data_IF_638393582630
#
_entry.id   IF_638393582630
#
_cell.length_a   1.000
_cell.length_b   1.000
_cell.length_c   1.000
_cell.angle_alpha   90.00
_cell.angle_beta   90.00
_cell.angle_gamma   90.00
#
_symmetry.space_group_name_H-M   'P 1'
#
loop_
_entity.id
_entity.type
_entity.pdbx_description
1 polymer ?
#
# COMPACT_ATOMS: atom_id res chain seq x y z
N UNK A 1 -29.67 -23.12 44.35
CA UNK A 1 -28.15 -23.08 43.92
C UNK A 1 -28.03 -23.22 42.67
N UNK A 2 -27.96 -22.23 41.38
CA UNK A 2 -27.31 -22.06 40.37
C UNK A 2 -25.80 -22.39 40.32
N UNK A 3 -25.93 -22.98 39.12
CA UNK A 3 -25.21 -22.47 37.63
C UNK A 3 -25.44 -22.65 36.58
N UNK A 4 -25.66 -22.03 35.81
CA UNK A 4 -26.00 -21.77 34.34
C UNK A 4 -25.13 -22.57 33.45
N UNK A 5 -25.57 -23.56 32.36
CA UNK A 5 -24.59 -24.27 31.42
C UNK A 5 -24.75 -23.01 30.43
N UNK A 6 -23.20 -22.29 30.15
CA UNK A 6 -22.79 -21.34 29.23
C UNK A 6 -22.83 -22.10 28.39
N UNK A 7 -23.23 -21.11 27.24
CA UNK A 7 -23.72 -21.54 25.96
C UNK A 7 -22.15 -21.21 25.17
N UNK A 8 -21.80 -21.89 24.79
CA UNK A 8 -20.07 -21.85 24.03
C UNK A 8 -20.48 -21.63 22.49
N UNK A 9 -20.63 -19.80 22.78
CA UNK A 9 -20.82 -19.37 21.31
C UNK A 9 -19.61 -19.34 21.26
N UNK A 10 -19.06 -20.17 20.25
CA UNK A 10 -18.52 -20.43 18.99
C UNK A 10 -18.41 -19.28 18.39
N UNK A 11 -17.42 -18.45 18.44
CA UNK A 11 -17.09 -17.45 17.39
C UNK A 11 -16.75 -17.88 16.13
N UNK A 12 -17.23 -18.05 15.28
CA UNK A 12 -16.96 -18.34 14.07
C UNK A 12 -16.47 -17.11 13.57
N UNK A 13 -14.98 -17.25 13.58
CA UNK A 13 -14.63 -16.58 12.97
C UNK A 13 -14.35 -16.58 11.20
N UNK A 14 -14.91 -15.87 10.59
CA UNK A 14 -15.06 -15.38 9.53
C UNK A 14 -13.71 -15.36 8.69
N UNK A 15 -13.20 -16.39 8.56
CA UNK A 15 -11.44 -15.62 7.86
C UNK A 15 -12.50 -14.20 7.01
N UNK A 16 -11.43 -13.66 6.98
CA UNK A 16 -11.91 -12.49 6.18
C UNK A 16 -11.03 -12.82 4.69
N UNK A 17 -11.50 -12.47 3.73
CA UNK A 17 -11.33 -12.45 2.56
C UNK A 17 -9.78 -12.79 2.80
N UNK A 18 -8.77 -13.52 2.37
CA UNK A 18 -7.21 -13.63 1.73
C UNK A 18 -7.15 -12.56 1.19
N UNK A 19 -7.26 -11.21 1.46
CA UNK A 19 -6.22 -10.34 0.32
C UNK A 19 -5.81 -10.87 -0.78
N UNK A 20 -6.15 -10.64 -2.20
CA UNK A 20 -5.15 -11.34 -3.12
C UNK A 20 -3.83 -10.86 -3.48
N UNK A 21 -2.71 -11.73 -2.67
CA UNK A 21 -1.48 -11.49 -3.50
C UNK A 21 -1.44 -10.96 -4.21
N UNK A 22 -0.46 -9.75 -4.29
CA UNK A 22 0.54 -8.89 -5.19
C UNK A 22 0.64 -10.34 -6.43
N UNK A 23 0.70 -10.02 -7.99
CA UNK A 23 1.44 -11.05 -9.09
C UNK A 23 2.57 -11.17 -8.17
N UNK A 24 3.42 -12.40 -8.55
CA UNK A 24 4.68 -12.58 -7.53
C UNK A 24 5.89 -12.80 -8.18
N UNK A 25 5.98 -11.57 -9.79
CA UNK A 25 6.60 -10.67 -10.69
C UNK A 25 6.77 -9.21 -9.80
N UNK A 26 6.06 -8.86 -9.59
CA UNK A 26 6.08 -7.52 -8.73
C UNK A 26 6.74 -7.63 -7.44
N UNK A 27 7.73 -6.86 -7.56
CA UNK A 27 8.86 -6.39 -6.33
C UNK A 27 8.58 -5.17 -5.64
N UNK A 28 8.93 -5.09 -4.38
CA UNK A 28 8.08 -4.25 -3.13
C UNK A 28 8.83 -2.59 -3.48
N UNK A 29 9.76 -2.45 -3.75
CA UNK A 29 9.90 -0.88 -5.07
C UNK A 29 8.85 -0.37 -5.22
N UNK A 30 8.11 -1.56 -6.10
CA UNK A 30 7.01 -1.45 -7.28
C UNK A 30 5.73 -0.79 -6.73
N UNK A 31 5.59 -1.45 -5.67
CA UNK A 31 3.87 -1.74 -4.56
C UNK A 31 4.32 -0.49 -4.32
N UNK A 32 5.37 -0.21 -3.19
CA UNK A 32 5.78 0.84 -2.75
C UNK A 32 5.46 2.08 -3.58
N UNK A 33 6.41 2.67 -4.33
CA UNK A 33 5.92 3.62 -5.60
C UNK A 33 4.83 3.76 -5.98
N UNK A 34 3.94 2.82 -6.39
CA UNK A 34 2.71 2.85 -6.85
C UNK A 34 1.94 3.57 -5.51
N UNK A 35 1.85 3.32 -4.29
CA UNK A 35 1.13 3.34 -3.29
C UNK A 35 1.56 4.99 -3.08
N UNK A 36 2.58 5.51 -3.35
CA UNK A 36 3.07 6.99 -2.86
C UNK A 36 2.55 8.03 -4.40
N UNK A 37 2.78 7.04 -5.67
CA UNK A 37 1.93 7.73 -6.58
C UNK A 37 0.73 8.13 -6.67
N UNK A 38 -0.24 7.07 -5.99
CA UNK A 38 -1.60 6.88 -5.85
C UNK A 38 -2.12 8.10 -4.76
N UNK A 39 -0.96 8.18 -4.05
CA UNK A 39 -1.53 9.47 -2.92
C UNK A 39 -1.07 10.41 -3.86
N UNK A 40 0.06 10.89 -4.08
CA UNK A 40 -0.15 11.94 -5.03
C UNK A 40 -0.77 12.94 -6.08
N UNK A 41 -1.20 11.44 -6.63
CA UNK A 41 -2.79 11.54 -7.81
C UNK A 41 -3.84 12.07 -7.00
N UNK A 42 -4.36 11.49 -5.49
CA UNK A 42 -5.33 11.75 -4.69
C UNK A 42 -5.10 13.34 -4.21
N UNK A 43 -4.07 13.54 -3.61
CA UNK A 43 -3.97 14.49 -2.95
C UNK A 43 -4.05 15.94 -4.41
N UNK A 44 -3.30 15.86 -5.45
CA UNK A 44 -3.60 16.44 -6.52
C UNK A 44 -4.93 17.03 -6.80
N UNK A 45 -5.99 15.64 -7.28
CA UNK A 45 -7.51 15.69 -7.42
C UNK A 45 -8.16 16.44 -6.59
N UNK A 46 -8.24 17.01 -5.15
CA UNK A 46 -8.70 17.23 -4.65
C UNK A 46 -8.29 18.72 -4.22
N UNK A 47 -7.37 19.24 -5.11
CA UNK A 47 -6.86 20.64 -5.47
C UNK A 47 -6.01 21.21 -4.21
N UNK A 48 -5.91 19.64 -3.68
CA UNK A 48 -4.24 20.33 -2.31
C UNK A 48 -3.32 20.20 -3.26
N UNK A 49 -2.23 21.18 -2.87
CA UNK A 49 -0.61 21.25 -2.37
C UNK A 49 -0.11 19.57 -2.44
N UNK A 50 0.13 18.87 -3.24
CA UNK A 50 0.85 17.84 -3.15
C UNK A 50 2.37 18.07 -2.43
N UNK A 51 2.58 18.00 -0.61
CA UNK A 51 2.98 18.08 -0.05
C UNK A 51 4.32 17.96 -0.50
N UNK A 52 5.67 18.69 -0.16
CA UNK A 52 6.87 18.42 -0.76
C UNK A 52 7.54 17.31 -0.13
N UNK A 53 7.34 16.32 0.94
CA UNK A 53 7.70 15.50 1.20
C UNK A 53 7.18 14.25 0.70
N UNK A 54 6.44 14.47 0.16
CA UNK A 54 5.54 12.86 -0.51
C UNK A 54 6.30 12.67 -2.18
N UNK A 55 7.23 14.27 -2.71
CA UNK A 55 8.11 13.79 -3.90
C UNK A 55 9.46 13.10 -3.55
N UNK A 56 9.91 13.47 -2.50
CA UNK A 56 11.34 13.00 -1.83
C UNK A 56 10.83 11.10 -1.51
N UNK A 57 10.13 11.10 -1.03
CA UNK A 57 9.12 9.65 -1.07
C UNK A 57 9.55 8.81 -2.30
N UNK A 58 8.47 9.80 -3.54
CA UNK A 58 8.10 8.75 -4.40
C UNK A 58 9.88 8.51 -5.05
N UNK A 59 10.95 9.86 -4.96
CA UNK A 59 11.91 10.08 -6.25
C UNK A 59 13.34 8.89 -5.22
N UNK A 60 12.97 8.74 -3.83
CA UNK A 60 13.95 7.16 -3.20
C UNK A 60 13.16 5.83 -3.60
N UNK A 61 12.21 5.75 -3.78
CA UNK A 61 11.56 4.39 -4.50
C UNK A 61 11.63 4.15 -5.79
N UNK A 62 11.42 5.33 -6.36
CA UNK A 62 11.99 5.34 -8.17
C UNK A 62 13.54 5.11 -8.49
N UNK A 63 14.06 5.56 -7.16
CA UNK A 63 16.18 4.91 -7.42
C UNK A 63 16.03 3.26 -7.25
N UNK A 64 15.47 2.57 -6.60
CA UNK A 64 15.34 1.09 -6.60
C UNK A 64 14.85 0.02 -7.60
N UNK A 65 14.09 0.82 -8.27
CA UNK A 65 13.34 0.23 -9.48
C UNK A 65 14.69 0.34 -10.55
N UNK A 66 14.45 -1.08 -11.59
CA UNK A 66 15.25 -0.71 -12.61
C UNK A 66 14.51 -0.82 -13.92
N UNK A 67 15.25 -0.80 -14.84
CA UNK A 67 15.18 0.09 -16.29
C UNK A 67 13.53 -0.73 -16.87
N UNK A 68 13.66 -2.10 -17.14
CA UNK A 68 12.56 -2.73 -16.72
C UNK A 68 11.24 -2.42 -16.48
N UNK A 69 11.58 -2.33 -14.96
CA UNK A 69 10.27 -1.80 -14.32
C UNK A 69 9.79 -0.42 -14.15
N UNK A 70 11.02 0.38 -14.75
CA UNK A 70 10.49 1.53 -15.50
C UNK A 70 9.52 2.28 -16.38
N UNK A 71 9.30 0.69 -16.82
CA UNK A 71 8.19 1.17 -18.70
C UNK A 71 7.09 1.21 -17.77
N UNK A 72 6.44 2.61 -19.04
CA UNK A 72 5.28 2.78 -18.36
C UNK A 72 4.03 1.63 -18.47
N UNK A 73 4.08 0.75 -19.44
CA UNK A 73 2.94 -0.24 -19.02
C UNK A 73 3.08 -1.42 -17.68
N UNK A 74 4.48 -1.55 -17.26
CA UNK A 74 4.56 -2.39 -15.87
C UNK A 74 4.65 -1.10 -14.94
N UNK A 75 4.33 -0.18 -14.91
CA UNK A 75 3.97 1.10 -13.95
C UNK A 75 2.97 1.05 -13.93
N UNK A 76 1.78 1.14 -14.61
CA UNK A 76 0.57 1.16 -15.02
C UNK A 76 -0.08 -0.55 -14.26
N UNK A 77 0.74 -1.21 -14.80
CA UNK A 77 0.18 -2.80 -14.26
C UNK A 77 0.19 -2.81 -12.68
N UNK A 78 1.74 -2.62 -11.98
CA UNK A 78 1.68 -2.57 -10.72
C UNK A 78 0.79 -1.08 -9.83
N UNK A 79 0.29 -0.31 -10.57
CA UNK A 79 -0.29 0.62 -10.33
C UNK A 79 -1.90 0.63 -10.00
N UNK A 80 -2.80 -0.39 -11.13
CA UNK A 80 -3.98 -1.21 -11.34
C UNK A 80 -3.67 -2.23 -9.85
N UNK A 81 -2.58 -3.29 -10.00
CA UNK A 81 -2.62 -4.35 -8.83
C UNK A 81 -3.03 -3.71 -7.52
N UNK A 82 -2.15 -2.40 -7.03
CA UNK A 82 -2.02 -1.53 -5.92
C UNK A 82 -3.53 -1.23 -5.78
N UNK A 83 -3.66 -0.54 -6.76
CA UNK A 83 -5.68 0.18 -6.58
C UNK A 83 -6.21 -1.13 -6.23
N UNK A 84 -6.54 -2.00 -7.17
CA UNK A 84 -7.39 -3.41 -6.77
C UNK A 84 -7.35 -3.53 -5.62
N UNK A 85 -6.16 -3.59 -4.70
CA UNK A 85 -5.97 -4.09 -3.46
C UNK A 85 -6.47 -3.19 -2.50
N UNK A 86 -6.79 -1.80 -3.04
CA UNK A 86 -7.83 -0.82 -2.23
C UNK A 86 -9.27 -1.17 -1.91
N UNK A 87 -9.61 -1.92 -3.09
CA UNK A 87 -11.19 -1.84 -3.43
C UNK A 87 -11.17 -3.47 -2.77
N UNK A 88 -10.67 -4.29 -2.50
CA UNK A 88 -10.43 -5.82 -1.78
C UNK A 88 -10.07 -5.28 -0.41
N UNK A 89 -9.51 -4.18 -0.06
CA UNK A 89 -9.16 -4.12 1.26
C UNK A 89 -8.24 -3.55 1.86
N UNK A 90 -9.11 -2.36 2.36
CA UNK A 90 -8.61 -0.69 2.46
C UNK A 90 -7.95 -0.81 3.54
N UNK A 91 -8.03 -1.19 4.57
CA UNK A 91 -7.62 -1.43 5.74
C UNK A 91 -6.28 -1.45 5.52
N UNK A 92 -5.85 -2.54 4.73
CA UNK A 92 -4.50 -3.20 4.53
C UNK A 92 -3.64 -2.28 3.10
N UNK A 93 -4.68 -1.93 2.62
CA UNK A 93 -4.10 -0.80 1.55
C UNK A 93 -3.26 0.40 2.25
N UNK A 94 -4.27 0.76 2.87
CA UNK A 94 -3.77 2.43 4.46
C UNK A 94 -2.58 2.02 5.08
N UNK A 95 -2.06 0.42 5.80
CA UNK A 95 -1.25 0.25 6.39
C UNK A 95 0.15 -0.09 5.83
N UNK A 96 -0.47 -0.72 4.44
CA UNK A 96 0.72 -1.33 3.66
C UNK A 96 0.78 0.26 3.23
N UNK A 97 0.65 0.94 2.70
CA UNK A 97 0.94 2.71 2.23
C UNK A 97 1.89 3.69 3.22
N UNK A 98 1.46 3.61 4.69
CA UNK A 98 2.42 3.39 5.47
C UNK A 98 3.32 3.26 5.67
N UNK A 99 3.62 2.18 5.52
CA UNK A 99 5.00 1.34 5.42
C UNK A 99 5.62 1.65 4.87
N UNK A 100 5.32 1.60 3.19
CA UNK A 100 5.94 2.16 2.13
C UNK A 100 6.53 3.78 2.39
N UNK A 101 6.19 4.21 3.08
CA UNK A 101 6.00 5.75 3.34
C UNK A 101 7.18 5.84 4.54
N UNK A 102 6.98 5.05 5.58
CA UNK A 102 8.24 4.80 6.56
C UNK A 102 9.19 4.17 6.17
N UNK A 103 9.31 2.90 5.31
CA UNK A 103 10.52 2.21 4.57
C UNK A 103 11.32 3.07 4.05
N UNK A 104 10.62 4.48 3.43
CA UNK A 104 11.56 5.02 2.81
C UNK A 104 11.95 6.39 3.25
N UNK A 105 11.27 6.87 4.42
CA UNK A 105 12.59 7.71 5.37
C UNK A 105 13.13 7.10 6.53
N UNK A 106 13.09 5.86 7.34
CA UNK A 106 14.19 5.69 7.62
C UNK A 106 14.97 5.46 6.85
N UNK A 107 14.75 4.57 5.49
CA UNK A 107 16.19 4.90 4.12
C UNK A 107 16.88 5.78 3.86
N UNK A 108 16.48 7.13 4.55
CA UNK A 108 16.69 8.53 4.64
C UNK A 108 16.05 9.49 3.37
N UNK A 109 15.04 9.04 2.46
CA UNK A 109 14.70 10.01 1.60
C UNK A 109 14.67 11.06 2.02
N UNK A 110 13.95 11.14 3.15
CA UNK A 110 14.00 12.92 3.48
C UNK A 110 15.50 13.24 3.14
N UNK A 111 15.39 15.26 2.94
CA UNK A 111 16.94 15.93 3.47
C UNK A 111 16.96 16.04 4.52
N UNK A 112 17.96 16.27 5.21
CA UNK A 112 19.05 16.54 6.59
C UNK A 112 18.88 18.25 6.63
#
# INVERSE_FOLDING_TARGET
MMVSLIAAMALQQAAAPSATSYPSDMQRAEICYAHVMLLIIEAAKDGGRVAGPSWFVRDWWIEKLNPAQLKDQRLAAVQAAVERRRLEDAEFFAAERRTCIQDAIDGGALPS
#
